data_IF_909869704585
#
_entry.id   IF_909869704585
#
_cell.length_a   1.000
_cell.length_b   1.000
_cell.length_c   1.000
_cell.angle_alpha   90.00
_cell.angle_beta   90.00
_cell.angle_gamma   90.00
#
_symmetry.space_group_name_H-M   'P 1'
#
loop_
_entity.id
_entity.type
_entity.pdbx_description
1 polymer ?
#
# COMPACT_ATOMS: atom_id res chain seq x y z
N UNK A 1 6.14 22.09 9.43
CA UNK A 1 5.09 22.27 10.41
C UNK A 1 4.85 20.85 9.36
N UNK A 2 4.19 20.16 9.94
CA UNK A 2 3.83 18.53 9.38
C UNK A 2 2.49 19.24 8.54
N UNK A 3 2.46 18.43 7.25
CA UNK A 3 1.35 18.44 6.29
C UNK A 3 -0.14 18.43 7.13
N UNK A 4 -0.27 17.14 7.77
CA UNK A 4 -1.62 17.11 8.22
C UNK A 4 -1.72 17.94 9.22
N UNK A 5 -0.81 18.35 10.12
CA UNK A 5 -0.93 18.88 11.09
C UNK A 5 -1.89 20.33 11.00
N UNK A 6 -1.18 20.85 9.56
CA UNK A 6 -1.34 22.57 8.87
C UNK A 6 -3.06 21.80 8.45
N UNK A 7 -3.53 20.96 7.52
CA UNK A 7 -4.41 20.52 7.00
C UNK A 7 -5.77 20.22 8.26
N UNK A 8 -5.57 19.69 9.51
CA UNK A 8 -6.15 20.05 10.46
C UNK A 8 -6.12 21.38 10.80
N UNK A 9 -5.23 22.15 11.17
CA UNK A 9 -5.55 23.87 11.72
C UNK A 9 -6.08 24.36 10.31
N UNK A 10 -6.09 24.37 9.40
CA UNK A 10 -6.61 25.19 8.14
C UNK A 10 -7.88 24.25 7.81
N UNK A 11 -8.46 23.30 7.86
CA UNK A 11 -9.89 22.15 7.91
C UNK A 11 -9.51 21.76 6.54
N UNK A 12 -8.72 21.56 5.78
CA UNK A 12 -8.82 21.57 4.47
C UNK A 12 -9.91 20.22 4.21
N UNK A 13 -10.46 20.83 2.59
CA UNK A 13 -11.25 20.26 2.16
C UNK A 13 -11.27 19.86 0.56
N UNK A 14 -11.84 18.64 0.48
CA UNK A 14 -10.73 17.95 -1.15
C UNK A 14 -12.18 17.59 -1.84
N UNK A 15 -12.32 18.79 -2.93
CA UNK A 15 -13.21 18.71 -3.84
C UNK A 15 -13.68 16.75 -4.44
N UNK A 16 -14.88 16.56 -4.39
CA UNK A 16 -14.64 15.12 -4.88
C UNK A 16 -16.15 14.83 -5.24
N UNK A 17 -16.52 14.25 -6.57
CA UNK A 17 -18.28 13.76 -7.30
C UNK A 17 -18.89 13.54 -6.23
N UNK A 18 -18.36 13.46 -4.93
CA UNK A 18 -20.02 13.16 -3.72
C UNK A 18 -19.64 14.18 -2.29
N UNK A 19 -18.99 15.13 -2.85
CA UNK A 19 -18.70 16.54 -2.09
C UNK A 19 -17.46 16.57 -2.10
N UNK A 20 -17.22 17.37 -0.40
CA UNK A 20 -16.27 17.67 -0.04
C UNK A 20 -15.82 16.26 1.15
N UNK A 21 -14.57 15.99 0.65
CA UNK A 21 -14.15 15.45 1.59
C UNK A 21 -12.78 15.92 2.89
N UNK A 22 -12.96 14.96 3.69
CA UNK A 22 -11.93 15.42 4.73
C UNK A 22 -10.75 14.62 4.52
N UNK A 23 -9.41 14.87 5.11
CA UNK A 23 -8.33 14.16 5.29
C UNK A 23 -8.47 12.78 5.66
N UNK A 24 -9.28 12.32 6.59
CA UNK A 24 -9.33 11.43 6.82
C UNK A 24 -9.91 10.11 6.48
N UNK A 25 -10.91 10.75 5.05
CA UNK A 25 -11.67 10.50 4.06
C UNK A 25 -10.84 9.99 2.69
N UNK A 26 -9.71 10.38 2.59
CA UNK A 26 -8.70 10.25 1.76
C UNK A 26 -8.07 8.66 1.57
N UNK A 27 -7.62 8.64 3.23
CA UNK A 27 -7.39 7.54 2.99
C UNK A 27 -8.80 6.31 3.04
N UNK A 28 -9.36 6.30 2.70
CA UNK A 28 -10.60 5.83 2.70
C UNK A 28 -10.79 5.05 0.86
N UNK A 29 -10.61 6.13 0.48
CA UNK A 29 -10.30 6.31 -1.44
C UNK A 29 -9.26 5.09 -2.04
N UNK A 30 -9.85 4.32 -3.27
CA UNK A 30 -9.00 3.53 -4.55
C UNK A 30 -7.96 4.60 -4.89
N UNK A 31 -6.54 4.24 -4.88
CA UNK A 31 -5.57 4.58 -5.49
C UNK A 31 -5.90 5.09 -7.12
N UNK A 32 -6.75 4.44 -7.74
CA UNK A 32 -7.19 4.50 -9.56
C UNK A 32 -8.92 3.99 -9.01
N UNK A 33 -9.80 4.51 -9.90
CA UNK A 33 -10.66 4.02 -10.45
C UNK A 33 -10.94 2.18 -10.18
N UNK A 34 -11.75 1.84 -9.75
CA UNK A 34 -11.96 0.25 -10.17
C UNK A 34 -10.74 -0.66 -9.50
N UNK A 35 -9.87 -0.34 -8.71
CA UNK A 35 -8.79 -0.94 -8.11
C UNK A 35 -9.02 -1.15 -6.61
N UNK A 36 -10.83 -0.96 -6.34
CA UNK A 36 -10.96 -1.33 -4.74
C UNK A 36 -12.65 -1.41 -4.93
N UNK A 37 -13.49 -1.19 -3.73
CA UNK A 37 -14.74 -1.98 -3.44
C UNK A 37 -15.64 -0.93 -3.76
N UNK A 38 -15.61 0.27 -4.48
CA UNK A 38 -16.51 1.68 -4.86
C UNK A 38 -16.47 1.29 -6.49
N UNK A 39 -18.06 1.15 -6.70
CA UNK A 39 -18.08 1.04 -8.28
C UNK A 39 -18.14 2.13 -9.11
N UNK A 40 -17.78 3.24 -8.17
CA UNK A 40 -17.66 4.83 -8.93
C UNK A 40 -16.72 5.02 -9.41
N UNK A 41 -16.59 5.11 -11.16
CA UNK A 41 -15.38 5.23 -11.95
C UNK A 41 -14.54 6.34 -11.70
N UNK A 42 -15.19 7.15 -10.91
CA UNK A 42 -14.41 8.66 -10.91
C UNK A 42 -13.94 9.33 -8.87
N UNK A 43 -14.31 8.19 -8.05
CA UNK A 43 -14.50 8.36 -6.71
C UNK A 43 -13.20 7.58 -6.39
N UNK A 44 -11.79 8.30 -6.77
CA UNK A 44 -10.45 7.99 -6.19
C UNK A 44 -9.37 9.01 -6.00
N UNK A 45 -8.76 8.20 -5.37
CA UNK A 45 -7.03 9.89 -5.04
C UNK A 45 -6.93 10.39 -6.13
N UNK A 46 -6.41 9.78 -7.61
CA UNK A 46 -5.61 10.03 -8.54
C UNK A 46 -6.97 11.08 -9.27
N UNK A 47 -7.82 11.05 -9.25
CA UNK A 47 -9.15 11.60 -10.16
C UNK A 47 -9.11 13.20 -8.94
N UNK A 48 -9.22 13.08 -7.84
CA UNK A 48 -9.21 13.86 -6.49
C UNK A 48 -8.05 15.23 -6.86
N UNK A 49 -6.71 14.34 -7.37
CA UNK A 49 -5.66 14.78 -7.31
C UNK A 49 -5.19 15.59 -8.30
N UNK A 50 -6.21 14.86 -9.24
CA UNK A 50 -6.06 15.54 -10.98
C UNK A 50 -6.86 16.68 -10.92
N UNK A 51 -7.86 16.77 -10.23
CA UNK A 51 -8.54 18.10 -9.73
C UNK A 51 -8.17 19.48 -9.20
N UNK A 52 -7.28 19.20 -8.29
CA UNK A 52 -6.32 20.24 -7.21
C UNK A 52 -5.26 20.47 -8.14
N UNK A 53 -4.58 19.47 -9.54
CA UNK A 53 -3.68 19.87 -10.01
C UNK A 53 -4.12 20.80 -11.39
N UNK A 54 -5.24 20.61 -11.73
CA UNK A 54 -5.90 21.63 -12.70
C UNK A 54 -6.37 22.74 -12.47
N UNK A 55 -6.76 23.03 -11.06
CA UNK A 55 -6.88 24.48 -10.27
C UNK A 55 -5.41 25.12 -10.02
N UNK A 56 -4.50 24.38 -9.44
CA UNK A 56 -3.39 25.23 -9.34
C UNK A 56 -2.47 25.49 -10.51
N UNK A 57 -3.25 24.66 -11.77
CA UNK A 57 -2.61 25.33 -13.33
C UNK A 57 -2.98 26.65 -13.48
N UNK A 58 -4.48 26.62 -13.20
CA UNK A 58 -5.31 27.90 -13.55
C UNK A 58 -5.06 29.35 -12.64
N UNK A 59 -4.64 28.97 -11.31
CA UNK A 59 -4.11 29.65 -10.53
C UNK A 59 -2.39 30.40 -11.42
N UNK A 60 -1.80 29.68 -11.48
CA UNK A 60 -0.31 29.92 -11.99
C UNK A 60 -0.70 30.41 -13.14
N UNK A 61 -1.50 30.23 -14.65
CA UNK A 61 -1.54 30.83 -15.16
C UNK A 61 -2.11 32.10 -15.57
N UNK A 62 -2.57 32.86 -14.61
CA UNK A 62 -4.11 33.88 -14.79
C UNK A 62 -2.96 35.64 -14.35
N UNK A 63 -1.96 34.76 -14.10
CA UNK A 63 -1.18 36.53 -13.89
C UNK A 63 0.36 36.52 -14.64
N UNK A 64 -0.17 37.15 -15.91
CA UNK A 64 0.69 38.10 -17.20
C UNK A 64 1.69 39.34 -16.58
N UNK A 65 0.42 39.90 -15.65
CA UNK A 65 0.33 41.15 -14.95
C UNK A 65 0.54 41.54 -13.67
N UNK A 66 -0.42 40.59 -12.81
CA UNK A 66 -0.03 40.90 -11.13
C UNK A 66 1.33 40.32 -10.41
N UNK A 67 2.15 40.60 -10.12
CA UNK A 67 3.49 40.14 -9.38
C UNK A 67 3.14 39.52 -8.24
N UNK A 68 1.64 39.46 -7.76
CA UNK A 68 1.51 38.84 -6.20
C UNK A 68 1.14 37.52 -6.59
N UNK A 69 1.58 36.62 -5.99
CA UNK A 69 1.04 35.18 -6.20
C UNK A 69 -0.75 34.91 -5.36
N UNK A 70 -1.38 34.45 -6.23
CA UNK A 70 -2.56 33.79 -5.60
C UNK A 70 -2.31 32.80 -4.51
N UNK A 71 -2.94 33.84 -3.45
CA UNK A 71 -3.26 33.31 -1.77
C UNK A 71 -3.52 31.81 -1.62
N UNK A 72 -4.52 30.87 -2.78
CA UNK A 72 -4.69 29.29 -3.20
C UNK A 72 -3.25 29.23 -3.41
N UNK A 73 -2.23 29.57 -4.50
CA UNK A 73 -1.65 28.55 -4.27
C UNK A 73 -0.84 27.76 -3.71
N UNK A 74 -0.51 28.08 -2.40
CA UNK A 74 -0.04 27.53 -1.27
C UNK A 74 -0.78 26.54 -0.84
N UNK A 75 -2.24 27.19 -0.76
CA UNK A 75 -2.90 26.32 -0.08
C UNK A 75 -3.41 24.74 -0.65
N UNK A 76 -3.05 24.68 -2.49
CA UNK A 76 -3.50 24.10 -3.28
C UNK A 76 -1.92 23.04 -3.72
N UNK A 77 -1.02 23.54 -2.90
CA UNK A 77 0.36 22.75 -2.95
C UNK A 77 0.49 21.70 -2.26
N UNK A 78 -0.15 22.41 -0.80
CA UNK A 78 -0.29 21.95 0.44
C UNK A 78 -0.96 20.16 0.30
N UNK A 79 -2.73 20.69 -0.20
CA UNK A 79 -3.59 19.91 -0.63
C UNK A 79 -2.83 18.73 -1.58
N UNK A 80 -2.13 19.06 -2.54
CA UNK A 80 -1.17 17.90 -3.09
C UNK A 80 -0.33 17.17 -2.75
N UNK A 81 0.08 17.73 -1.99
CA UNK A 81 1.25 17.14 -1.07
C UNK A 81 0.44 15.96 -0.07
N UNK A 82 -0.31 16.16 0.74
CA UNK A 82 -1.03 15.34 1.86
C UNK A 82 -1.86 14.02 0.52
N UNK A 83 -2.18 14.40 -0.51
CA UNK A 83 -2.54 13.24 -1.57
C UNK A 83 -1.43 12.74 -2.22
N UNK A 84 -0.02 13.24 -2.18
CA UNK A 84 0.97 12.12 -2.50
C UNK A 84 1.11 11.14 -1.52
N UNK A 85 1.29 12.14 -0.77
CA UNK A 85 1.92 11.01 0.61
C UNK A 85 1.01 9.66 0.81
N UNK A 86 -0.53 10.15 0.72
CA UNK A 86 -1.43 8.63 1.16
C UNK A 86 -1.03 8.08 -0.15
N UNK A 87 -1.05 8.46 -1.24
CA UNK A 87 -0.82 7.37 -2.69
C UNK A 87 0.68 6.51 -2.33
N UNK A 88 1.75 7.74 -1.82
CA UNK A 88 3.02 6.73 -1.54
C UNK A 88 2.92 5.86 -0.45
N UNK A 89 2.23 6.10 0.59
CA UNK A 89 2.08 5.03 1.49
C UNK A 89 1.26 3.95 1.10
N UNK A 90 -0.07 4.33 0.77
CA UNK A 90 -0.90 3.13 0.41
C UNK A 90 -0.11 2.35 -1.15
N UNK A 91 0.88 2.50 -2.38
CA UNK A 91 1.19 1.76 -2.66
C UNK A 91 2.41 1.32 -2.26
N UNK A 92 2.92 1.61 -1.05
CA UNK A 92 4.03 1.05 -0.42
C UNK A 92 3.43 -0.14 0.73
N UNK A 93 2.09 0.16 0.89
CA UNK A 93 1.78 -1.27 2.04
C UNK A 93 1.12 -2.17 1.29
N UNK A 94 0.45 -2.09 -0.45
CA UNK A 94 0.04 -3.00 -0.83
C UNK A 94 1.27 -3.53 -1.58
N UNK A 95 2.73 -2.97 -1.96
CA UNK A 95 3.34 -3.62 -2.27
C UNK A 95 4.22 -4.71 -1.29
N UNK A 96 4.49 -4.28 0.21
CA UNK A 96 4.71 -4.88 1.27
C UNK A 96 3.60 -6.03 1.62
N UNK A 97 2.37 -6.01 1.40
CA UNK A 97 1.45 -7.29 1.57
C UNK A 97 1.87 -8.01 0.34
N UNK A 98 2.01 -7.68 -0.68
CA UNK A 98 2.32 -8.97 -2.09
C UNK A 98 3.86 -9.26 -1.55
N UNK A 99 4.80 -8.63 -0.97
CA UNK A 99 6.17 -9.09 -1.12
C UNK A 99 5.84 -10.24 0.29
N UNK A 100 5.21 -9.90 0.85
CA UNK A 100 4.59 -11.24 2.38
C UNK A 100 3.82 -12.02 1.88
N UNK A 101 2.94 -12.17 0.68
CA UNK A 101 2.17 -12.90 0.68
C UNK A 101 3.07 -13.98 -0.31
N UNK A 102 4.07 -13.63 -1.13
CA UNK A 102 4.85 -14.40 -2.21
C UNK A 102 6.26 -15.00 -1.16
N UNK A 103 6.86 -14.28 -0.04
CA UNK A 103 7.51 -15.33 0.51
C UNK A 103 6.89 -16.35 1.18
N UNK A 104 5.46 -16.01 1.68
CA UNK A 104 4.52 -16.92 2.60
C UNK A 104 4.61 -18.30 1.30
N UNK A 105 4.10 -18.26 -0.03
CA UNK A 105 4.13 -19.20 -0.66
C UNK A 105 5.55 -19.19 -0.92
N UNK A 106 6.54 -19.28 -1.34
CA UNK A 106 7.63 -19.49 -1.43
C UNK A 106 8.13 -20.62 -0.12
N UNK A 107 7.93 -20.07 0.92
CA UNK A 107 8.26 -21.01 1.94
C UNK A 107 7.53 -22.26 2.31
N UNK A 108 6.48 -22.00 2.32
CA UNK A 108 4.82 -23.60 1.46
C UNK A 108 5.87 -24.17 0.95
N UNK A 109 6.24 -23.98 -0.73
CA UNK A 109 6.80 -24.43 -2.08
C UNK A 109 8.39 -25.40 -1.19
N UNK A 110 9.04 -24.46 -0.11
CA UNK A 110 10.15 -25.24 0.16
C UNK A 110 9.85 -25.99 1.30
N UNK A 111 9.10 -25.88 2.19
CA UNK A 111 8.88 -26.52 3.08
C UNK A 111 8.39 -28.47 2.83
N UNK A 112 7.32 -28.26 1.11
CA UNK A 112 7.02 -29.21 1.04
C UNK A 112 7.83 -29.66 0.35
N UNK A 113 8.99 -29.01 -0.22
CA UNK A 113 10.18 -29.82 -1.04
C UNK A 113 10.93 -30.40 -0.29
N UNK A 114 11.34 -30.02 1.07
CA UNK A 114 11.91 -30.58 2.20
C UNK A 114 11.21 -31.74 2.52
N UNK A 115 10.07 -31.73 2.88
CA UNK A 115 9.71 -33.02 3.22
C UNK A 115 9.51 -34.04 2.76
N UNK A 116 9.10 -33.38 0.97
CA UNK A 116 9.45 -34.85 -0.13
C UNK A 116 11.01 -35.43 -0.40
N UNK A 117 11.99 -34.30 -0.13
CA UNK A 117 13.40 -34.86 0.12
C UNK A 117 13.65 -35.69 1.31
N UNK A 118 13.06 -35.47 2.48
CA UNK A 118 13.50 -36.41 3.07
C UNK A 118 12.73 -37.45 3.34
N UNK A 119 11.60 -37.61 2.45
CA UNK A 119 10.83 -38.90 2.16
C UNK A 119 11.35 -39.66 1.46
N UNK A 120 12.15 -39.05 0.65
CA UNK A 120 12.93 -39.62 -0.68
C UNK A 120 14.18 -40.22 0.24
N UNK A 121 14.22 -39.71 0.95
CA UNK A 121 15.89 -40.39 1.57
C UNK A 121 15.41 -41.13 2.55
N UNK A 122 14.27 -41.20 3.69
CA UNK A 122 13.84 -42.23 4.29
C UNK A 122 13.59 -43.78 3.69
N UNK A 123 13.00 -43.45 2.31
CA UNK A 123 12.71 -44.92 0.96
C UNK A 123 13.86 -45.54 0.85
N UNK A 124 15.19 -44.44 0.46
CA UNK A 124 16.29 -45.26 -0.22
C UNK A 124 17.32 -45.47 0.85
N UNK A 125 17.37 -45.26 2.17
CA UNK A 125 17.66 -46.07 3.31
C UNK A 125 17.76 -47.37 3.40
N UNK A 126 18.38 -47.76 4.20
CA UNK A 126 18.59 -49.56 4.08
C UNK A 126 17.88 -49.61 5.77
N UNK A 127 17.30 -50.96 5.63
CA UNK A 127 16.68 -51.73 6.77
C UNK A 127 16.92 -51.19 8.17
N UNK A 128 18.82 -51.20 8.40
CA UNK A 128 19.48 -51.34 9.32
C UNK A 128 19.67 -49.98 10.09
N UNK A 129 19.68 -48.97 8.82
CA UNK A 129 19.63 -47.62 9.37
C UNK A 129 18.42 -46.65 10.37
N UNK A 130 17.41 -47.66 9.62
CA UNK A 130 15.94 -46.93 9.73
C UNK A 130 15.70 -47.59 11.15
N UNK A 131 15.85 -48.86 11.50
CA UNK A 131 15.84 -49.51 12.76
C UNK A 131 16.75 -48.84 13.57
N UNK A 132 17.76 -48.42 13.84
CA UNK A 132 18.82 -48.41 14.17
C UNK A 132 18.59 -46.45 14.64
N UNK A 133 18.14 -45.81 13.78
CA UNK A 133 17.21 -44.21 13.83
C UNK A 133 15.89 -44.36 14.85
N UNK A 134 15.58 -45.54 14.42
CA UNK A 134 13.91 -45.04 15.37
C UNK A 134 14.67 -45.81 17.03
N UNK A 135 15.39 -46.94 16.91
CA UNK A 135 15.79 -47.45 18.69
C UNK A 135 16.45 -45.84 19.14
N UNK A 136 17.65 -44.87 18.56
CA UNK A 136 17.87 -44.13 18.99
C UNK A 136 16.96 -42.52 19.65
N UNK A 137 15.47 -42.31 18.61
CA UNK A 137 14.29 -41.99 19.04
C UNK A 137 13.99 -42.37 19.88
N UNK A 138 13.36 -44.01 20.06
CA UNK A 138 12.86 -44.34 21.43
C UNK A 138 13.58 -44.02 22.67
N UNK A 139 14.74 -44.19 22.91
CA UNK A 139 15.79 -44.06 23.74
C UNK A 139 15.72 -42.71 24.21
N UNK A 140 15.37 -41.43 23.01
CA UNK A 140 15.56 -40.16 23.77
C UNK A 140 14.27 -39.71 24.26
N UNK A 141 13.09 -40.94 23.84
CA UNK A 141 11.71 -40.21 24.54
C UNK A 141 11.48 -41.09 26.14
N UNK A 142 12.44 -41.88 26.54
CA UNK A 142 12.08 -42.73 27.32
C UNK A 142 13.26 -42.42 28.77
#
# INVERSE_FOLDING_TARGET
MDIFERAARKKFRFPSIKGDLTVEQLWDLPLVAGSGITRDVKFDLETVGRGILTELKGVTEDSLVNVNPDPRKGELEAKLDIIKHIIAVKQKEAADAQAAAARAEKRRKLVDAIASKEDEALSKASKEELLKQLEEMDKAAA
#
